data_IF_983622739225
#
_entry.id   IF_983622739225
#
_cell.length_a   1.000
_cell.length_b   1.000
_cell.length_c   1.000
_cell.angle_alpha   90.00
_cell.angle_beta   90.00
_cell.angle_gamma   90.00
#
_symmetry.space_group_name_H-M   'P 1'
#
loop_
_entity.id
_entity.type
_entity.pdbx_description
1 polymer ?
#
# COMPACT_ATOMS: atom_id res chain seq x y z
N UNK A 1 5.27 -20.03 54.14
CA UNK A 1 5.64 -19.93 52.35
C UNK A 1 4.33 -19.92 51.24
N UNK A 2 2.95 -20.39 51.94
CA UNK A 2 1.70 -20.08 50.79
C UNK A 2 1.28 -18.78 50.68
N UNK A 3 1.97 -17.69 51.87
CA UNK A 3 1.18 -16.54 51.47
C UNK A 3 1.78 -15.33 50.79
N UNK A 4 3.00 -15.61 50.38
CA UNK A 4 3.86 -14.91 49.08
C UNK A 4 3.70 -15.37 47.74
N UNK A 5 3.01 -17.15 48.18
CA UNK A 5 2.42 -16.72 46.19
C UNK A 5 1.35 -16.35 45.80
N UNK A 6 0.68 -16.56 46.92
CA UNK A 6 -0.94 -15.25 46.54
C UNK A 6 -0.63 -13.87 46.21
N UNK A 7 0.45 -13.19 46.95
CA UNK A 7 0.76 -11.97 46.46
C UNK A 7 1.64 -11.65 45.04
N UNK A 8 2.61 -12.71 44.90
CA UNK A 8 2.67 -12.73 43.12
C UNK A 8 2.17 -13.13 41.89
N UNK A 9 1.18 -13.75 42.39
CA UNK A 9 -0.18 -13.85 41.47
C UNK A 9 -0.88 -12.57 41.27
N UNK A 10 -1.74 -11.75 42.37
CA UNK A 10 -2.29 -10.91 42.64
C UNK A 10 -1.23 -9.52 41.44
N UNK A 11 0.47 -9.59 41.41
CA UNK A 11 1.03 -8.32 41.24
C UNK A 11 0.86 -9.26 39.18
N UNK A 12 1.03 -10.04 38.96
CA UNK A 12 0.85 -10.23 37.75
C UNK A 12 -0.20 -10.20 36.83
N UNK A 13 -1.14 -9.84 37.74
CA UNK A 13 -2.84 -9.49 36.96
C UNK A 13 -2.75 -8.17 36.81
N UNK A 14 -1.82 -7.18 37.71
CA UNK A 14 -2.30 -5.82 37.33
C UNK A 14 -1.53 -5.66 35.95
N UNK A 15 -0.50 -6.02 36.17
CA UNK A 15 0.26 -5.44 34.14
C UNK A 15 -0.44 -6.19 32.77
N UNK A 16 -1.48 -6.74 33.15
CA UNK A 16 -2.23 -7.23 31.73
C UNK A 16 -3.17 -5.29 31.45
N UNK A 17 -1.88 -5.03 30.95
CA UNK A 17 -1.99 -3.43 30.18
C UNK A 17 -2.22 -3.40 28.67
N UNK A 18 -3.37 -4.06 28.50
CA UNK A 18 -4.21 -4.07 27.20
C UNK A 18 -3.38 -2.98 26.49
N UNK A 19 -2.73 -3.18 25.61
CA UNK A 19 -2.40 -2.28 24.72
C UNK A 19 -3.77 -2.36 23.60
N UNK A 20 -4.42 -1.74 23.65
CA UNK A 20 -5.30 -1.27 23.08
C UNK A 20 -4.39 -0.82 21.92
N UNK A 21 -4.09 -1.24 21.05
CA UNK A 21 -3.49 -0.68 19.73
C UNK A 21 -5.02 0.09 18.97
N UNK A 22 -5.41 1.40 19.69
CA UNK A 22 -6.14 2.49 18.84
C UNK A 22 -5.61 2.14 17.47
N UNK A 23 -5.99 1.68 17.00
CA UNK A 23 -6.01 1.80 15.30
C UNK A 23 -7.05 3.09 14.83
N UNK A 24 -6.36 3.99 15.13
CA UNK A 24 -6.77 5.65 14.57
C UNK A 24 -6.69 5.38 13.16
N UNK A 25 -7.86 4.48 12.26
CA UNK A 25 -8.32 5.18 10.92
C UNK A 25 -8.21 6.27 11.02
N UNK A 26 -7.53 6.57 10.33
CA UNK A 26 -7.31 8.26 9.66
C UNK A 26 -8.32 8.40 8.45
N UNK A 27 -9.45 8.90 8.90
CA UNK A 27 -10.59 9.53 8.07
C UNK A 27 -9.85 9.42 6.54
N UNK A 28 -10.17 8.82 5.84
CA UNK A 28 -10.05 9.16 4.44
C UNK A 28 -11.05 9.93 4.17
N UNK A 29 -10.98 11.50 4.52
CA UNK A 29 -12.14 12.41 3.76
C UNK A 29 -11.77 11.86 2.59
N UNK A 30 -13.36 11.93 1.63
CA UNK A 30 -13.38 11.43 0.70
C UNK A 30 -13.10 12.79 0.33
N UNK A 31 -12.11 12.88 -0.82
CA UNK A 31 -11.81 14.50 -1.34
C UNK A 31 -12.89 15.05 -1.97
N UNK A 32 -13.14 15.90 -1.03
CA UNK A 32 -14.31 16.81 -1.32
C UNK A 32 -14.30 17.48 -2.88
N UNK A 33 -14.88 17.02 -3.78
CA UNK A 33 -14.77 17.27 -5.03
C UNK A 33 -15.70 18.39 -5.12
N UNK A 34 -14.99 19.69 -4.71
CA UNK A 34 -15.64 20.86 -4.46
C UNK A 34 -16.91 20.92 -6.11
N UNK A 35 -18.21 20.66 -5.69
CA UNK A 35 -18.99 21.11 -6.65
C UNK A 35 -18.54 22.79 -7.42
N UNK A 36 -18.45 22.18 -8.56
CA UNK A 36 -17.78 23.50 -9.15
C UNK A 36 -19.07 24.20 -9.25
N UNK A 37 -18.56 25.60 -9.20
CA UNK A 37 -19.53 27.07 -9.34
C UNK A 37 -19.69 26.75 -10.79
N UNK A 38 -21.54 26.69 -10.87
CA UNK A 38 -21.62 26.92 -12.18
C UNK A 38 -21.43 28.07 -13.39
N UNK A 39 -20.36 29.52 -13.20
CA UNK A 39 -20.06 30.06 -13.68
C UNK A 39 -18.32 29.64 -13.61
N UNK A 40 -17.55 29.20 -13.36
CA UNK A 40 -15.99 28.66 -13.09
C UNK A 40 -15.70 26.92 -14.15
N UNK A 41 -15.25 27.75 -15.40
CA UNK A 41 -14.71 26.70 -16.18
C UNK A 41 -13.76 25.99 -15.78
N UNK A 42 -13.95 24.73 -15.34
CA UNK A 42 -12.77 23.79 -14.67
C UNK A 42 -12.46 22.41 -15.27
N UNK A 43 -10.87 22.25 -15.00
CA UNK A 43 -10.50 21.46 -15.84
C UNK A 43 -10.21 20.32 -15.06
N UNK A 44 -11.11 19.18 -15.09
CA UNK A 44 -10.14 18.14 -14.34
C UNK A 44 -8.88 17.36 -14.81
N UNK A 45 -7.56 17.37 -14.04
CA UNK A 45 -6.34 16.38 -14.11
C UNK A 45 -6.73 15.26 -13.31
N UNK A 46 -6.15 14.23 -13.71
CA UNK A 46 -6.10 13.24 -13.08
C UNK A 46 -4.54 11.89 -13.10
N UNK A 47 -4.43 12.09 -12.06
CA UNK A 47 -3.07 11.99 -11.92
C UNK A 47 -3.18 10.48 -11.24
N UNK A 48 -2.01 9.61 -11.67
CA UNK A 48 -1.72 8.01 -11.08
C UNK A 48 -0.52 8.42 -10.35
N UNK A 49 -0.04 7.79 -9.55
CA UNK A 49 1.43 7.54 -9.03
C UNK A 49 1.64 6.21 -8.71
N UNK A 50 2.96 5.91 -8.72
CA UNK A 50 3.49 4.44 -8.33
C UNK A 50 4.59 4.94 -7.67
N UNK A 51 5.48 4.03 -6.44
CA UNK A 51 6.31 4.16 -5.64
C UNK A 51 6.39 2.83 -4.90
N UNK A 52 7.36 2.20 -5.22
CA UNK A 52 8.22 1.23 -4.01
C UNK A 52 7.92 0.02 -4.53
N UNK A 53 7.87 0.02 -6.04
CA UNK A 53 7.26 -1.41 -6.49
C UNK A 53 8.74 -2.62 -6.34
N UNK A 54 9.45 -2.12 -5.63
CA UNK A 54 10.91 -3.03 -5.44
C UNK A 54 10.86 -4.35 -6.03
N UNK A 55 11.22 -4.23 -7.44
CA UNK A 55 11.32 -5.68 -8.18
C UNK A 55 10.43 -6.42 -8.44
N UNK A 56 8.63 -5.77 -7.50
CA UNK A 56 7.83 -6.68 -7.34
C UNK A 56 7.12 -7.37 -9.11
N UNK A 57 7.65 -8.07 -10.03
CA UNK A 57 7.03 -8.42 -11.17
C UNK A 57 5.87 -9.19 -10.70
N UNK A 58 5.91 -9.88 -10.14
CA UNK A 58 4.86 -10.66 -9.85
C UNK A 58 3.97 -10.77 -9.22
N UNK A 59 2.59 -11.20 -8.42
CA UNK A 59 1.65 -10.71 -7.46
C UNK A 59 2.63 -11.75 -6.52
N UNK A 60 2.07 -10.93 -5.14
CA UNK A 60 2.36 -11.83 -3.74
C UNK A 60 1.77 -13.21 -3.99
N UNK A 61 2.78 -14.60 -3.80
CA UNK A 61 1.85 -15.87 -3.60
C UNK A 61 0.72 -15.75 -3.00
N UNK A 62 -0.36 -16.45 -3.46
CA UNK A 62 -1.80 -16.62 -2.85
C UNK A 62 -2.39 -17.32 -1.88
N UNK A 63 -0.78 -18.07 -1.62
CA UNK A 63 -0.44 -18.51 0.01
C UNK A 63 0.78 -17.92 0.92
N UNK A 64 0.63 -17.11 0.53
CA UNK A 64 1.67 -16.83 1.61
C UNK A 64 1.38 -16.19 2.77
N UNK A 65 2.00 -16.26 3.75
CA UNK A 65 1.30 -15.93 5.22
C UNK A 65 1.40 -14.01 5.18
N UNK A 66 0.43 -13.59 4.21
CA UNK A 66 1.08 -12.21 4.22
C UNK A 66 -0.68 -11.52 3.96
N UNK A 67 -0.56 -10.56 4.30
CA UNK A 67 -2.40 -9.71 4.58
C UNK A 67 -2.18 -9.42 2.86
N UNK A 68 -1.10 -9.53 2.16
CA UNK A 68 -0.95 -9.06 0.79
C UNK A 68 -1.59 -9.80 -0.36
N UNK A 69 -1.02 -11.25 0.42
CA UNK A 69 -1.38 -12.43 -0.53
C UNK A 69 -2.19 -12.17 -2.03
N UNK A 70 -1.84 -13.05 -3.07
CA UNK A 70 -2.19 -12.96 -4.23
C UNK A 70 -2.93 -11.41 -4.70
N UNK A 71 -1.84 -10.20 -4.20
CA UNK A 71 -1.77 -8.91 -4.51
C UNK A 71 -0.40 -8.47 -5.34
N UNK A 72 -0.56 -6.73 -6.10
CA UNK A 72 0.67 -6.49 -6.58
C UNK A 72 0.56 -7.17 -7.89
N UNK A 73 1.93 -7.06 -8.58
CA UNK A 73 2.57 -7.71 -10.10
C UNK A 73 2.35 -6.76 -10.71
N UNK A 74 3.13 -6.48 -12.09
CA UNK A 74 3.62 -5.22 -12.85
C UNK A 74 2.43 -5.75 -14.15
N UNK A 75 2.13 -7.18 -14.38
CA UNK A 75 0.84 -7.22 -15.57
C UNK A 75 -0.94 -6.37 -14.56
N UNK A 76 -0.98 -6.70 -13.46
CA UNK A 76 -2.17 -6.27 -12.55
C UNK A 76 -2.07 -4.50 -12.58
N UNK A 77 -0.81 -4.10 -12.17
CA UNK A 77 -0.53 -2.63 -12.29
C UNK A 77 -0.76 -1.93 -14.05
N UNK A 78 -0.34 -2.59 -14.44
CA UNK A 78 -0.44 -2.35 -16.08
C UNK A 78 -1.73 -2.18 -16.58
N UNK A 79 -2.49 -3.19 -15.88
CA UNK A 79 -4.20 -3.13 -16.57
C UNK A 79 -4.98 -2.45 -16.22
N UNK A 80 -4.87 -2.03 -14.79
CA UNK A 80 -5.64 -0.75 -14.08
C UNK A 80 -5.25 0.64 -14.92
N UNK A 81 -3.63 1.11 -14.73
CA UNK A 81 -3.67 1.89 -15.59
C UNK A 81 -4.23 2.08 -16.85
N UNK A 82 -4.08 0.86 -18.04
CA UNK A 82 -4.64 0.71 -18.81
C UNK A 82 -6.44 0.82 -18.67
N UNK A 83 -7.19 0.56 -18.01
CA UNK A 83 -8.72 1.06 -18.25
C UNK A 83 -8.62 2.24 -17.39
N UNK A 84 -7.80 3.00 -16.31
CA UNK A 84 -7.85 4.52 -15.90
C UNK A 84 -7.41 5.10 -17.23
N UNK A 85 -6.81 4.65 -17.95
CA UNK A 85 -6.75 5.82 -19.35
C UNK A 85 -7.56 5.76 -20.48
N UNK A 86 -8.49 5.05 -20.25
CA UNK A 86 -10.04 4.94 -21.27
C UNK A 86 -10.88 5.56 -20.89
N UNK A 87 -10.93 5.85 -19.38
CA UNK A 87 -11.59 6.91 -18.42
C UNK A 87 -11.11 8.00 -18.50
N UNK A 88 -10.13 8.11 -18.56
CA UNK A 88 -9.01 10.01 -18.29
C UNK A 88 -7.98 9.45 -19.40
N UNK A 89 -8.42 9.97 -20.83
CA UNK A 89 -7.26 9.66 -21.47
C UNK A 89 -6.38 10.64 -21.21
N UNK A 90 -6.10 11.69 -20.65
CA UNK A 90 -4.88 12.53 -20.16
C UNK A 90 -4.25 12.47 -19.18
N UNK A 91 -4.66 11.53 -18.58
CA UNK A 91 -3.95 10.97 -17.20
C UNK A 91 -2.57 10.86 -17.28
N UNK A 92 -2.28 11.78 -16.56
CA UNK A 92 -0.69 11.84 -16.12
C UNK A 92 -0.33 10.53 -15.37
N UNK A 93 1.06 9.68 -15.36
CA UNK A 93 1.51 8.91 -14.54
C UNK A 93 2.57 9.23 -14.24
N UNK A 94 2.96 8.80 -12.57
CA UNK A 94 4.39 9.12 -12.32
C UNK A 94 4.74 8.25 -11.78
N UNK A 95 6.25 7.79 -11.51
CA UNK A 95 7.09 7.18 -10.67
C UNK A 95 8.16 7.62 -9.89
N UNK A 96 7.45 7.30 -8.87
CA UNK A 96 8.61 7.97 -7.50
C UNK A 96 9.74 7.41 -6.77
N UNK A 97 10.19 6.19 -7.44
CA UNK A 97 11.46 5.76 -7.11
C UNK A 97 11.03 4.86 -6.78
N UNK A 98 12.21 4.03 -6.24
CA UNK A 98 12.42 2.45 -5.12
C UNK A 98 12.02 0.95 -6.01
N UNK A 99 12.32 1.36 -7.21
CA UNK A 99 12.00 0.28 -8.04
C UNK A 99 12.22 -0.45 -8.19
N UNK A 100 13.77 -0.88 -7.52
CA UNK A 100 14.39 -1.52 -7.54
C UNK A 100 14.87 -2.69 -6.21
N UNK A 101 15.19 -4.06 -5.65
CA UNK A 101 15.69 -4.60 -5.32
C UNK A 101 14.39 -5.35 -4.59
N UNK A 102 14.40 -6.24 -3.16
CA UNK A 102 13.17 -7.00 -3.18
C UNK A 102 12.89 -8.03 -3.62
N UNK A 103 13.61 -8.54 -4.51
CA UNK A 103 13.06 -9.71 -5.45
C UNK A 103 14.46 -10.32 -6.19
N UNK A 104 14.54 -11.72 -6.37
CA UNK A 104 15.39 -12.73 -7.19
C UNK A 104 15.40 -11.36 -9.27
N UNK A 105 14.39 -10.87 -9.12
CA UNK A 105 14.84 -10.20 -9.92
C UNK A 105 15.52 -8.96 -10.44
N UNK A 106 16.03 -8.33 -9.13
CA UNK A 106 17.03 -7.21 -9.10
C UNK A 106 18.47 -8.46 -9.31
N UNK A 107 18.31 -9.02 -8.73
CA UNK A 107 19.59 -9.76 -8.18
C UNK A 107 20.25 -10.45 -9.70
N UNK A 108 19.29 -11.10 -10.59
CA UNK A 108 19.78 -11.49 -11.69
C UNK A 108 19.91 -10.45 -12.91
N UNK A 109 18.94 -9.42 -12.37
CA UNK A 109 18.83 -8.33 -13.91
C UNK A 109 18.99 -7.14 -13.59
N UNK A 110 19.71 -6.27 -12.23
CA UNK A 110 20.26 -5.62 -12.03
C UNK A 110 19.26 -4.49 -12.06
N UNK A 111 18.10 -4.14 -12.25
CA UNK A 111 17.45 -3.05 -12.67
C UNK A 111 16.61 -3.02 -14.14
N UNK A 112 17.37 -3.78 -14.87
CA UNK A 112 16.57 -4.15 -16.49
C UNK A 112 15.52 -4.22 -16.58
N UNK A 113 14.82 -5.36 -16.13
CA UNK A 113 13.70 -5.43 -16.42
C UNK A 113 12.72 -4.49 -15.57
N UNK A 114 13.28 -4.03 -14.60
CA UNK A 114 11.99 -3.33 -13.87
C UNK A 114 11.79 -1.74 -14.67
N UNK A 115 12.89 -1.41 -15.33
CA UNK A 115 13.16 -0.33 -16.12
C UNK A 115 12.26 -0.36 -17.69
N UNK A 116 12.56 -1.71 -18.45
CA UNK A 116 11.40 -2.44 -19.32
C UNK A 116 10.27 -2.57 -18.86
N UNK A 117 9.88 -2.61 -17.72
CA UNK A 117 8.37 -2.44 -17.46
C UNK A 117 7.58 -1.21 -16.84
N UNK A 118 8.65 -0.38 -16.67
CA UNK A 118 7.69 0.94 -16.65
C UNK A 118 6.96 1.85 -17.97
#
# INVERSE_FOLDING_TARGET
>A
MKRYILLLMAVCCLFSISAQQSTKEIPVEPLCLVAPDSAQKTKQLVILQTSDTHSRIEPIAVNAADRYAGMGGTVRRATFIKEARKINPNLLLFDCGDISQGTPYYNLFQGEVEVKMM
#
